data_IF_634018357359
#
_entry.id   IF_634018357359
#
_cell.length_a   1.000
_cell.length_b   1.000
_cell.length_c   1.000
_cell.angle_alpha   90.00
_cell.angle_beta   90.00
_cell.angle_gamma   90.00
#
_symmetry.space_group_name_H-M   'P 1'
#
loop_
_entity.id
_entity.type
_entity.pdbx_description
1 polymer ?
#
# COMPACT_ATOMS: atom_id res chain seq x y z
N UNK A 1 -2.26 -14.44 19.18
CA UNK A 1 -2.07 -15.26 17.86
C UNK A 1 -2.38 -14.72 16.82
N UNK A 2 -1.71 -14.64 15.75
CA UNK A 2 -1.88 -14.01 14.49
C UNK A 2 -2.36 -14.59 13.50
N UNK A 3 -3.70 -14.70 12.91
CA UNK A 3 -3.76 -15.29 11.44
C UNK A 3 -4.20 -15.10 10.52
N UNK A 4 -3.45 -15.85 9.38
CA UNK A 4 -3.31 -15.13 7.63
C UNK A 4 -3.74 -16.21 7.34
N UNK A 5 -4.66 -15.72 6.11
CA UNK A 5 -4.91 -17.04 4.74
C UNK A 5 -4.90 -16.09 3.72
N UNK A 6 -4.15 -17.02 2.84
CA UNK A 6 -3.95 -16.13 1.36
C UNK A 6 -5.06 -17.21 0.56
N UNK A 7 -5.11 -15.93 -0.32
CA UNK A 7 -6.09 -16.28 -1.39
C UNK A 7 -5.32 -17.12 -2.36
N UNK A 8 -6.22 -18.26 -2.44
CA UNK A 8 -6.32 -19.08 -3.51
C UNK A 8 -6.86 -18.46 -4.92
N UNK A 9 -5.54 -18.30 -5.80
CA UNK A 9 -5.79 -18.10 -7.21
C UNK A 9 -6.14 -19.34 -7.98
N UNK A 10 -7.05 -19.96 -8.04
CA UNK A 10 -7.30 -21.00 -8.76
C UNK A 10 -7.49 -20.35 -10.36
N UNK A 11 -8.03 -19.37 -10.90
CA UNK A 11 -8.43 -18.91 -11.97
C UNK A 11 -8.59 -17.99 -12.41
N UNK A 12 -8.61 -17.02 -13.41
CA UNK A 12 -8.37 -15.46 -13.34
C UNK A 12 -9.88 -14.47 -13.63
N UNK A 13 -11.10 -15.59 -12.71
CA UNK A 13 -12.56 -15.20 -12.20
C UNK A 13 -12.86 -15.25 -11.04
N UNK A 14 -11.80 -16.44 -10.25
CA UNK A 14 -12.39 -16.85 -8.88
C UNK A 14 -11.82 -15.31 -7.93
N UNK A 15 -13.49 -15.15 -7.39
CA UNK A 15 -13.39 -14.16 -5.92
C UNK A 15 -13.24 -15.01 -5.19
N UNK A 16 -11.86 -15.22 -4.59
CA UNK A 16 -11.28 -16.09 -3.65
C UNK A 16 -11.16 -14.57 -2.27
N UNK A 17 -11.37 -13.13 -2.41
CA UNK A 17 -11.12 -12.91 -1.10
C UNK A 17 -12.33 -12.72 0.15
N UNK A 18 -13.38 -12.80 0.10
CA UNK A 18 -14.38 -13.10 0.65
C UNK A 18 -14.55 -14.46 1.58
N UNK A 19 -14.41 -15.56 0.64
CA UNK A 19 -14.07 -16.86 1.09
C UNK A 19 -12.80 -16.80 1.72
N UNK A 20 -11.76 -16.33 1.90
CA UNK A 20 -10.72 -16.50 2.42
C UNK A 20 -10.68 -15.88 3.58
N UNK A 21 -11.76 -14.61 3.53
CA UNK A 21 -12.13 -14.32 5.08
C UNK A 21 -12.97 -14.94 6.25
N UNK A 22 -13.91 -15.50 4.98
CA UNK A 22 -14.57 -17.42 5.87
C UNK A 22 -13.61 -18.15 6.36
N UNK A 23 -13.16 -18.38 5.94
CA UNK A 23 -12.14 -19.69 5.82
C UNK A 23 -11.00 -19.19 7.30
N UNK A 24 -10.91 -17.90 7.53
CA UNK A 24 -9.80 -17.12 8.25
C UNK A 24 -10.69 -17.03 9.41
N UNK A 25 -11.82 -16.88 9.42
CA UNK A 25 -13.03 -16.04 10.95
C UNK A 25 -13.48 -17.63 11.38
N UNK A 26 -13.68 -18.61 10.22
CA UNK A 26 -14.13 -20.17 10.93
C UNK A 26 -12.73 -20.94 11.48
N UNK A 27 -11.77 -20.57 11.19
CA UNK A 27 -10.36 -20.98 11.76
C UNK A 27 -10.12 -20.32 13.64
N UNK A 28 -10.45 -19.04 13.12
CA UNK A 28 -10.20 -18.15 14.69
C UNK A 28 -11.22 -18.54 15.34
N UNK A 29 -12.70 -18.41 15.17
CA UNK A 29 -13.96 -18.93 16.20
C UNK A 29 -13.35 -20.65 16.29
N UNK A 30 -13.18 -21.29 15.69
CA UNK A 30 -12.52 -22.74 15.90
C UNK A 30 -11.61 -23.19 17.55
N UNK A 31 -10.69 -22.36 17.04
CA UNK A 31 -9.53 -21.94 17.91
C UNK A 31 -9.74 -21.16 19.53
N UNK A 32 -11.47 -20.81 19.52
CA UNK A 32 -11.92 -19.61 20.64
C UNK A 32 -11.37 -18.14 20.60
N UNK A 33 -10.11 -17.72 19.27
CA UNK A 33 -9.69 -16.87 19.57
C UNK A 33 -10.77 -15.57 19.42
N UNK A 34 -11.91 -15.75 18.47
CA UNK A 34 -13.02 -14.69 18.71
C UNK A 34 -14.38 -15.69 18.65
N UNK A 35 -15.53 -14.68 19.50
CA UNK A 35 -16.49 -16.11 19.86
C UNK A 35 -17.60 -15.12 18.71
N UNK A 36 -17.29 -13.89 18.43
CA UNK A 36 -18.44 -12.89 17.79
C UNK A 36 -17.70 -12.22 16.61
N UNK A 37 -18.54 -11.84 15.42
CA UNK A 37 -17.94 -10.71 14.01
C UNK A 37 -17.16 -9.69 15.14
N UNK A 38 -18.59 -9.16 15.64
CA UNK A 38 -18.65 -7.64 16.19
C UNK A 38 -17.46 -7.32 17.47
N UNK A 39 -16.39 -8.39 17.64
CA UNK A 39 -15.24 -8.09 18.69
C UNK A 39 -14.45 -7.85 18.00
N UNK A 40 -14.08 -8.05 16.49
CA UNK A 40 -13.90 -7.02 15.63
C UNK A 40 -13.19 -5.80 15.62
N UNK A 41 -12.69 -4.71 16.56
CA UNK A 41 -12.95 -3.51 16.50
C UNK A 41 -12.42 -2.22 15.03
N UNK A 42 -11.50 -3.14 14.84
CA UNK A 42 -11.01 -2.02 13.57
C UNK A 42 -10.49 -2.98 12.77
N UNK A 43 -10.85 -2.08 11.52
CA UNK A 43 -10.55 -2.60 10.09
C UNK A 43 -9.42 -2.00 9.24
N UNK A 44 -7.98 -2.40 8.99
CA UNK A 44 -7.23 -1.95 8.16
C UNK A 44 -7.25 -2.39 7.07
N UNK A 45 -6.94 -1.51 5.69
CA UNK A 45 -6.46 -1.58 4.80
C UNK A 45 -5.65 -0.77 3.87
N UNK A 46 -4.69 -1.60 3.04
CA UNK A 46 -3.52 -1.40 2.26
C UNK A 46 -4.25 -0.65 0.94
N UNK A 47 -4.49 1.32 1.16
CA UNK A 47 -4.40 2.06 0.24
C UNK A 47 -4.17 2.50 -1.10
N UNK A 48 -2.95 1.83 -0.91
CA UNK A 48 -2.01 2.07 -2.00
C UNK A 48 -0.73 3.00 -1.87
N UNK A 49 -0.38 3.59 -2.82
CA UNK A 49 -0.32 3.33 -4.43
C UNK A 49 -0.42 1.91 -4.55
N UNK A 50 -0.54 0.95 -5.57
CA UNK A 50 -0.75 -0.45 -5.77
C UNK A 50 -1.75 -0.64 -7.18
N UNK A 51 -2.19 -1.72 -7.46
CA UNK A 51 -2.55 -2.51 -8.94
C UNK A 51 -4.15 -2.29 -8.35
N UNK A 52 -4.88 -1.30 -9.95
CA UNK A 52 -6.10 -0.67 -9.55
C UNK A 52 -6.93 -1.76 -9.39
N UNK A 53 -7.27 -2.69 -10.10
CA UNK A 53 -8.69 -3.49 -9.26
C UNK A 53 -8.46 -4.25 -8.16
N UNK A 54 -7.23 -4.53 -7.41
CA UNK A 54 -7.08 -4.75 -6.23
C UNK A 54 -7.11 -3.84 -5.19
N UNK A 55 -7.09 -2.52 -5.16
CA UNK A 55 -7.30 -1.88 -4.43
C UNK A 55 -8.71 -1.25 -4.07
N UNK A 56 -9.55 -1.10 -5.25
CA UNK A 56 -10.90 -1.14 -5.46
C UNK A 56 -11.43 -2.26 -4.60
N UNK A 57 -10.94 -3.74 -5.10
CA UNK A 57 -11.59 -4.52 -4.50
C UNK A 57 -11.35 -4.62 -2.70
N UNK A 58 -9.96 -4.58 -2.22
CA UNK A 58 -9.78 -4.31 -1.10
C UNK A 58 -10.23 -3.14 -0.63
N UNK A 59 -10.25 -2.13 -0.83
CA UNK A 59 -11.19 -0.74 0.10
C UNK A 59 -12.63 -1.03 -0.14
N UNK A 60 -13.44 -1.61 -1.19
CA UNK A 60 -14.97 -2.04 -0.92
C UNK A 60 -15.30 -3.03 -0.07
N UNK A 61 -14.20 -4.23 -0.09
CA UNK A 61 -15.04 -5.17 1.41
C UNK A 61 -14.11 -4.67 2.34
N UNK A 62 -13.22 -4.02 3.01
CA UNK A 62 -12.54 -3.25 4.01
C UNK A 62 -14.08 -2.47 4.44
N UNK A 63 -14.57 -1.52 3.52
CA UNK A 63 -15.67 -0.56 4.14
C UNK A 63 -17.10 -1.20 4.54
N UNK A 64 -16.97 -2.32 3.54
CA UNK A 64 -18.54 -3.33 3.99
C UNK A 64 -18.24 -3.96 5.58
N UNK A 65 -16.74 -4.65 5.22
CA UNK A 65 -16.82 -5.54 6.69
C UNK A 65 -16.99 -4.25 7.43
N UNK A 66 -16.11 -3.44 7.98
CA UNK A 66 -16.04 -2.24 8.55
C UNK A 66 -17.59 -2.01 9.45
N UNK A 67 -18.27 -1.26 8.32
CA UNK A 67 -19.51 -0.80 8.39
C UNK A 67 -20.81 -1.56 8.97
N UNK A 68 -20.56 -2.88 8.53
CA UNK A 68 -21.60 -4.06 8.79
C UNK A 68 -21.00 -4.56 10.34
N UNK A 69 -20.10 -3.96 10.70
CA UNK A 69 -19.87 -4.50 12.23
C UNK A 69 -19.68 -3.72 13.20
N UNK A 70 -20.02 -2.22 12.70
CA UNK A 70 -19.95 -1.32 13.64
C UNK A 70 -17.94 -0.40 14.30
N UNK A 71 -17.06 -1.40 12.97
CA UNK A 71 -15.60 -1.58 13.75
C UNK A 71 -14.79 0.16 12.99
N UNK A 72 -13.74 0.14 13.78
CA UNK A 72 -12.85 1.76 12.93
C UNK A 72 -12.53 1.20 12.09
N UNK A 73 -12.14 2.18 10.72
CA UNK A 73 -11.10 1.69 9.60
C UNK A 73 -10.34 2.33 9.58
N UNK A 74 -9.01 1.95 9.07
CA UNK A 74 -7.60 2.45 8.97
C UNK A 74 -7.02 2.72 7.73
N UNK A 75 -6.71 3.35 6.57
CA UNK A 75 -6.39 3.68 5.86
C UNK A 75 -4.48 3.83 5.89
N UNK A 76 -4.08 2.60 5.31
CA UNK A 76 -2.85 2.13 5.30
C UNK A 76 -2.06 2.61 4.20
N UNK A 77 -1.19 3.42 4.11
CA UNK A 77 -0.36 3.89 2.83
C UNK A 77 0.49 2.58 2.32
N UNK A 78 0.29 1.81 1.54
CA UNK A 78 1.48 0.89 1.06
C UNK A 78 2.65 0.87 1.27
N UNK A 79 3.06 2.34 1.23
CA UNK A 79 4.62 2.34 1.49
C UNK A 79 4.99 2.35 2.73
N UNK A 80 4.10 2.60 4.14
CA UNK A 80 4.41 2.19 5.61
C UNK A 80 4.20 0.70 5.83
N UNK A 81 3.27 0.03 5.10
CA UNK A 81 3.38 -1.74 4.66
C UNK A 81 4.75 -2.25 4.66
N UNK A 82 5.46 -1.40 3.51
CA UNK A 82 6.61 -2.00 2.30
C UNK A 82 7.84 -1.43 3.85
N UNK A 83 7.90 -0.42 4.42
CA UNK A 83 8.58 0.26 5.64
C UNK A 83 8.58 -0.87 6.52
N UNK A 84 7.37 -1.39 6.98
CA UNK A 84 7.60 -2.49 8.03
C UNK A 84 8.73 -3.60 7.92
N UNK A 85 8.84 -4.21 6.58
CA UNK A 85 9.43 -5.25 6.38
C UNK A 85 10.78 -4.67 5.87
N UNK A 86 11.63 -3.68 5.73
CA UNK A 86 12.23 -3.24 5.23
C UNK A 86 13.64 -3.93 6.23
N UNK A 87 14.59 -4.31 5.88
CA UNK A 87 15.55 -5.20 7.05
C UNK A 87 16.37 -4.22 8.29
N UNK A 88 16.95 -4.42 8.81
CA UNK A 88 17.32 -3.96 10.09
C UNK A 88 18.34 -3.09 9.82
N UNK A 89 19.54 -3.69 8.64
CA UNK A 89 20.49 -3.40 8.48
C UNK A 89 20.55 -2.67 6.91
N UNK A 90 19.39 -2.47 6.66
CA UNK A 90 19.26 -1.72 5.36
C UNK A 90 19.56 -0.33 5.29
N UNK A 91 20.44 0.29 4.56
CA UNK A 91 20.28 1.73 4.21
C UNK A 91 19.15 3.24 4.37
N UNK A 92 19.25 3.48 5.82
CA UNK A 92 18.63 5.10 6.13
C UNK A 92 19.22 5.96 6.06
N UNK A 93 18.94 7.34 5.61
CA UNK A 93 17.14 7.61 5.15
C UNK A 93 16.94 6.37 3.49
N UNK A 94 15.67 6.08 3.79
CA UNK A 94 15.48 5.43 2.72
C UNK A 94 14.26 5.78 1.60
N UNK A 95 13.95 5.61 0.89
CA UNK A 95 12.83 6.14 -0.14
C UNK A 95 11.73 4.75 -0.91
N UNK A 96 10.64 4.60 0.01
CA UNK A 96 9.86 3.91 -0.86
C UNK A 96 8.95 4.09 -2.54
N UNK A 97 9.49 3.42 -3.54
CA UNK A 97 9.34 3.93 -4.86
C UNK A 97 8.05 2.93 -5.66
N UNK A 98 6.88 3.93 -5.49
CA UNK A 98 5.68 2.79 -5.79
C UNK A 98 4.53 3.90 -7.01
N UNK A 99 4.02 2.86 -7.59
CA UNK A 99 3.00 3.48 -8.95
C UNK A 99 3.98 4.08 -9.71
N UNK A 100 5.52 3.43 -10.11
CA UNK A 100 5.97 3.64 -11.57
C UNK A 100 5.07 3.51 -13.14
N UNK A 101 5.24 4.42 -13.52
CA UNK A 101 4.87 4.68 -14.97
C UNK A 101 5.54 5.59 -15.57
N UNK A 102 5.75 4.94 -17.24
CA UNK A 102 6.76 6.48 -17.40
C UNK A 102 7.81 6.41 -17.03
N UNK A 103 8.48 8.07 -17.30
CA UNK A 103 9.64 8.24 -16.74
C UNK A 103 9.82 8.41 -14.86
N UNK A 104 8.40 8.41 -14.13
CA UNK A 104 8.15 8.81 -13.05
C UNK A 104 7.59 7.60 -12.32
N UNK A 105 7.73 8.02 -10.72
CA UNK A 105 7.35 7.15 -9.91
C UNK A 105 6.85 7.98 -8.52
N UNK A 106 6.05 7.09 -7.75
CA UNK A 106 5.86 7.59 -5.88
C UNK A 106 6.63 7.71 -5.19
N UNK A 107 7.65 8.61 -4.71
CA UNK A 107 8.58 8.71 -4.18
C UNK A 107 7.99 8.78 -2.48
N UNK A 108 8.10 7.88 -1.32
CA UNK A 108 7.75 8.12 0.23
C UNK A 108 9.14 8.24 0.76
N UNK A 109 9.68 9.16 1.18
CA UNK A 109 10.96 9.07 2.07
C UNK A 109 10.64 8.46 3.77
N UNK A 110 11.39 8.00 4.16
CA UNK A 110 11.26 7.81 5.79
C UNK A 110 13.06 8.07 6.06
N UNK A 111 12.63 8.58 6.96
CA UNK A 111 14.38 9.34 7.96
C UNK A 111 14.40 8.75 9.06
N UNK A 112 13.52 8.30 10.21
CA UNK A 112 13.24 8.14 11.12
C UNK A 112 12.15 7.11 11.28
N UNK A 113 12.02 6.03 10.31
CA UNK A 113 11.14 5.21 10.07
C UNK A 113 9.78 5.80 10.02
N UNK A 114 9.36 7.20 10.76
CA UNK A 114 8.43 8.20 9.56
C UNK A 114 7.93 8.50 8.39
N UNK A 115 6.77 8.15 8.29
CA UNK A 115 7.06 8.34 6.53
C UNK A 115 6.69 9.62 6.19
N UNK A 116 7.33 10.28 5.19
CA UNK A 116 7.17 11.85 4.72
C UNK A 116 6.02 12.11 3.81
N UNK A 117 5.90 13.13 3.23
CA UNK A 117 4.62 12.93 1.72
C UNK A 117 5.05 12.49 0.85
N UNK A 118 4.52 11.88 0.66
CA UNK A 118 4.35 11.32 -1.08
C UNK A 118 4.52 12.21 -2.29
N UNK A 119 5.23 12.42 -2.77
CA UNK A 119 5.72 12.53 -3.92
C UNK A 119 6.32 12.31 -5.27
N UNK A 120 5.52 13.00 -7.01
CA UNK A 120 5.74 12.46 -7.67
C UNK A 120 7.40 13.05 -7.84
N UNK A 121 8.52 11.76 -8.63
CA UNK A 121 9.84 11.89 -9.06
C UNK A 121 9.77 11.65 -10.11
N UNK A 122 10.98 12.16 -11.15
CA UNK A 122 11.55 11.35 -12.33
C UNK A 122 13.37 11.11 -11.67
N UNK A 123 13.72 10.58 -12.57
CA UNK A 123 15.27 10.57 -12.01
C UNK A 123 15.64 12.11 -11.95
N UNK A 124 15.87 12.97 -12.91
CA UNK A 124 16.27 14.07 -12.08
C UNK A 124 16.33 14.82 -10.75
N UNK A 125 14.86 14.05 -9.90
CA UNK A 125 14.25 14.52 -8.61
C UNK A 125 15.07 13.62 -7.57
N UNK A 126 15.56 12.69 -7.73
CA UNK A 126 16.18 11.18 -7.11
C UNK A 126 17.04 11.74 -6.40
N UNK A 127 18.37 12.51 -6.73
CA UNK A 127 19.22 13.17 -6.15
C UNK A 127 18.75 14.16 -4.95
N UNK A 128 17.34 14.56 -4.54
CA UNK A 128 17.09 15.91 -4.07
C UNK A 128 16.35 15.15 -3.02
N UNK A 129 16.39 13.59 -3.01
CA UNK A 129 15.26 12.94 -1.55
C UNK A 129 16.18 12.62 -0.39
N UNK A 130 17.89 12.77 -0.53
CA UNK A 130 18.69 12.53 0.12
C UNK A 130 19.09 11.30 0.89
N UNK A 131 18.15 10.13 0.25
CA UNK A 131 18.29 8.93 0.84
C UNK A 131 19.67 7.87 0.15
N UNK A 132 19.99 7.00 1.40
CA UNK A 132 21.21 5.95 0.55
C UNK A 132 20.46 4.45 0.14
N UNK A 133 19.22 4.51 0.25
CA UNK A 133 18.41 3.38 -0.46
C UNK A 133 17.42 3.50 -0.85
N UNK A 134 16.79 2.50 -2.39
CA UNK A 134 15.78 2.98 -2.50
C UNK A 134 14.35 1.14 -2.49
N UNK A 135 13.22 1.26 -2.18
CA UNK A 135 12.61 -0.14 -2.04
C UNK A 135 11.80 0.48 -3.01
N UNK A 136 12.01 -0.74 -4.01
CA UNK A 136 11.12 0.12 -5.67
C UNK A 136 10.50 -1.72 -6.32
N UNK A 137 9.51 -1.53 -6.94
CA UNK A 137 9.18 -2.63 -7.52
C UNK A 137 9.98 -2.94 -8.58
N UNK A 138 9.92 -4.16 -9.68
CA UNK A 138 10.17 -3.97 -11.13
C UNK A 138 9.86 -3.06 -12.06
N UNK A 139 8.87 -2.56 -11.59
CA UNK A 139 8.13 -1.53 -12.83
C UNK A 139 9.29 -0.03 -12.73
N UNK A 140 9.91 0.09 -11.80
CA UNK A 140 10.99 0.92 -11.86
C UNK A 140 11.37 1.50 -13.13
N UNK A 141 11.02 2.93 -13.44
CA UNK A 141 12.13 3.12 -15.01
C UNK A 141 13.20 3.11 -14.98
N UNK A 142 13.95 2.48 -16.07
CA UNK A 142 15.41 2.85 -16.64
C UNK A 142 16.31 3.93 -16.05
N UNK A 143 15.22 4.55 -15.99
CA UNK A 143 16.55 6.32 -16.00
C UNK A 143 16.51 6.23 -14.70
N UNK A 144 15.44 6.03 -13.64
CA UNK A 144 15.82 6.08 -12.18
C UNK A 144 16.41 5.17 -11.60
N UNK A 145 16.34 3.31 -12.40
CA UNK A 145 17.81 2.71 -12.03
C UNK A 145 19.03 3.22 -12.40
N UNK A 146 18.97 3.95 -13.25
CA UNK A 146 20.48 4.08 -13.86
C UNK A 146 21.13 5.33 -12.59
N UNK A 147 20.20 6.32 -12.85
CA UNK A 147 20.36 7.53 -11.48
C UNK A 147 20.52 6.99 -10.23
N UNK A 148 19.93 5.55 -9.57
CA UNK A 148 20.43 5.26 -8.19
C UNK A 148 21.50 4.64 -8.60
N UNK A 149 22.04 3.76 -9.50
CA UNK A 149 23.01 3.35 -9.97
C UNK A 149 24.58 4.59 -10.00
N UNK A 150 24.16 5.55 -10.35
CA UNK A 150 24.98 6.57 -10.38
C UNK A 150 25.16 7.16 -9.40
N UNK A 151 24.22 7.37 -8.08
CA UNK A 151 24.74 7.70 -6.82
C UNK A 151 24.89 6.48 -6.21
N UNK A 152 24.79 5.59 -5.97
CA UNK A 152 25.67 4.63 -5.37
C UNK A 152 24.31 4.08 -4.29
N UNK A 153 23.14 3.85 -4.72
CA UNK A 153 22.07 3.96 -3.81
C UNK A 153 21.75 2.11 -3.50
N UNK A 154 21.47 1.62 -2.81
CA UNK A 154 21.25 0.26 -2.58
C UNK A 154 19.57 0.60 -3.04
N UNK A 155 19.36 -0.61 -3.59
CA UNK A 155 17.53 -1.23 -4.02
C UNK A 155 17.63 -2.42 -3.76
N UNK A 156 16.34 -2.35 -3.10
CA UNK A 156 15.73 -3.72 -2.66
C UNK A 156 14.13 -3.88 -3.53
N UNK A 157 13.38 -5.20 -3.33
CA UNK A 157 12.31 -5.09 -3.56
C UNK A 157 11.25 -4.91 -2.52
N UNK A 158 10.30 -4.39 -2.87
CA UNK A 158 9.08 -4.61 -1.58
C UNK A 158 8.63 -5.88 -1.50
N UNK A 159 8.20 -5.66 0.11
CA UNK A 159 7.54 -7.20 0.40
C UNK A 159 6.05 -6.23 0.69
N UNK A 160 4.89 -6.91 0.44
CA UNK A 160 3.71 -7.08 1.02
C UNK A 160 2.69 -7.34 1.70
N UNK A 161 3.28 -7.43 3.41
CA UNK A 161 2.67 -8.44 4.27
C UNK A 161 1.36 -8.04 4.69
N UNK A 162 0.29 -9.29 5.19
CA UNK A 162 -1.05 -8.46 5.64
C UNK A 162 -0.45 -8.21 7.26
N UNK A 163 0.30 -9.17 8.05
CA UNK A 163 0.66 -8.72 9.07
C UNK A 163 1.52 -7.19 9.44
N UNK A 164 2.49 -6.78 8.38
CA UNK A 164 2.99 -5.46 8.48
C UNK A 164 1.99 -4.06 8.23
N UNK A 165 0.63 -4.77 7.55
CA UNK A 165 -0.13 -4.14 7.39
C UNK A 165 -1.08 -3.29 8.43
N UNK A 166 -1.31 -4.56 9.20
CA UNK A 166 -1.99 -4.55 10.64
C UNK A 166 -1.26 -3.75 11.79
N UNK A 167 0.30 -3.94 11.57
CA UNK A 167 1.57 -3.34 12.17
C UNK A 167 1.37 -1.92 12.27
N UNK A 168 1.78 -1.53 10.51
CA UNK A 168 1.15 0.07 10.46
C UNK A 168 0.23 0.82 10.92
N UNK A 169 -0.70 0.10 10.69
CA UNK A 169 -2.12 0.42 11.14
C UNK A 169 -2.11 1.30 12.46
N UNK A 170 -1.12 0.48 13.54
CA UNK A 170 -1.65 0.99 14.93
C UNK A 170 -0.91 2.24 14.83
N UNK A 171 0.02 2.83 13.88
CA UNK A 171 0.74 4.34 14.06
C UNK A 171 -0.17 5.70 13.23
N UNK A 172 -1.67 4.96 13.33
CA UNK A 172 -2.16 5.91 12.09
C UNK A 172 -3.50 5.92 12.67
N UNK A 173 -4.14 6.88 12.24
CA UNK A 173 -5.50 7.09 12.78
C UNK A 173 -6.53 6.95 12.13
N UNK A 174 -7.37 6.47 12.86
CA UNK A 174 -8.60 5.88 11.89
C UNK A 174 -9.59 6.68 11.27
N UNK A 175 -10.58 6.14 10.38
CA UNK A 175 -11.16 7.00 9.24
C UNK A 175 -12.59 6.82 9.32
N UNK A 176 -13.43 7.06 9.04
CA UNK A 176 -14.40 6.53 8.87
C UNK A 176 -14.44 6.01 7.34
N UNK A 177 -15.38 5.08 7.92
CA UNK A 177 -15.73 3.62 6.61
C UNK A 177 -16.03 4.32 5.24
N UNK A 178 -16.74 5.83 5.49
CA UNK A 178 -17.19 6.01 4.11
C UNK A 178 -16.14 6.74 3.42
N UNK A 179 -15.20 7.42 4.23
CA UNK A 179 -13.90 8.00 3.80
C UNK A 179 -12.95 7.18 3.19
N UNK A 180 -12.50 6.30 3.43
CA UNK A 180 -11.70 5.16 2.90
C UNK A 180 -11.90 5.37 2.00
N UNK A 181 -10.20 5.61 1.33
CA UNK A 181 -10.28 5.90 -0.54
C UNK A 181 -8.76 5.48 -0.95
N UNK A 182 -8.97 4.98 -2.32
CA UNK A 182 -7.32 4.99 -2.64
C UNK A 182 -6.58 5.98 -2.83
N UNK A 183 -5.30 6.20 -2.43
CA UNK A 183 -4.20 7.05 -2.57
C UNK A 183 -4.00 6.28 -4.10
N UNK A 184 -4.59 6.90 -5.46
CA UNK A 184 -3.85 6.79 -6.64
C UNK A 184 -3.22 7.75 -6.41
N UNK A 185 -1.23 6.85 -6.64
CA UNK A 185 -0.59 7.88 -6.80
C UNK A 185 -0.42 8.77 -7.90
N UNK A 186 -0.77 9.12 -8.71
CA UNK A 186 -1.15 10.42 -9.81
C UNK A 186 -2.70 10.64 -10.05
N UNK A 187 -3.14 11.45 -10.90
CA UNK A 187 -4.19 12.03 -11.53
C UNK A 187 -4.62 11.32 -12.79
N UNK A 188 -6.10 10.88 -12.48
CA UNK A 188 -6.59 10.10 -13.65
C UNK A 188 -6.32 10.33 -15.00
N UNK A 189 -5.88 9.37 -15.97
CA UNK A 189 -5.57 9.80 -16.98
C UNK A 189 -6.52 10.86 -18.06
N UNK A 190 -7.76 10.28 -17.50
CA UNK A 190 -9.04 10.79 -18.21
C UNK A 190 -8.57 12.02 -18.01
N UNK A 191 -8.44 12.63 -16.94
CA UNK A 191 -8.32 14.07 -16.75
C UNK A 191 -7.65 14.89 -17.14
N UNK A 192 -6.11 14.40 -17.02
CA UNK A 192 -5.22 15.05 -17.62
C UNK A 192 -5.28 14.91 -19.57
N UNK A 193 -5.82 14.59 -20.21
CA UNK A 193 -6.03 13.61 -21.59
C UNK A 193 -6.99 14.98 -21.63
N UNK A 194 -8.47 15.17 -20.79
CA UNK A 194 -9.92 15.82 -21.06
C UNK A 194 -8.89 17.42 -20.87
N UNK A 195 -8.24 18.00 -20.16
CA UNK A 195 -7.47 19.07 -19.85
C UNK A 195 -6.40 19.09 -21.06
N UNK A 196 -5.30 18.17 -21.61
CA UNK A 196 -5.16 18.55 -22.89
C UNK A 196 -5.88 18.70 -24.10
N UNK A 197 -6.87 18.22 -23.99
CA UNK A 197 -7.98 18.24 -25.28
C UNK A 197 -8.57 19.59 -25.39
N UNK A 198 -9.04 20.09 -23.87
CA UNK A 198 -10.00 21.21 -23.47
C UNK A 198 -9.11 22.47 -23.30
N UNK A 199 -8.53 22.75 -22.79
CA UNK A 199 -7.12 23.51 -21.94
C UNK A 199 -7.70 23.50 -20.47
N UNK A 200 -7.27 24.56 -19.87
CA UNK A 200 -7.87 24.70 -18.21
C UNK A 200 -8.54 25.52 -17.96
N UNK A 201 -9.63 25.39 -17.78
CA UNK A 201 -10.77 26.51 -17.43
C UNK A 201 -10.30 26.98 -16.32
#
# INVERSE_FOLDING_TARGET
>A
MLGVELLRSTARHDDDLLPAVERLWARAAASGLVENRREIGHVAVSVGPGGFTGLRVAIAAGKMIAEVLGAGCVAVPSACVVARRVAADFPRPFAVLLASKRETTIATVFADGAPGVAQEIDAAGLGGLGVRGLIADRFLPETIKGEAARLGLQVAEPVFEPAACLEAAADLPPVDPAELAAIYGREPEAVRKWRELHGSA
#
